data_IF_104227456229
#
_entry.id   IF_104227456229
#
_cell.length_a   1.000
_cell.length_b   1.000
_cell.length_c   1.000
_cell.angle_alpha   90.00
_cell.angle_beta   90.00
_cell.angle_gamma   90.00
#
_symmetry.space_group_name_H-M   'P 1'
#
loop_
_entity.id
_entity.type
_entity.pdbx_description
1 polymer ?
#
# COMPACT_ATOMS: atom_id res chain seq x y z
N UNK A 1 3.72 1.72 -4.07
CA UNK A 1 3.38 3.18 -3.68
C UNK A 1 4.40 4.04 -2.92
N UNK A 2 4.58 3.62 -1.46
CA UNK A 2 5.43 4.31 -0.95
C UNK A 2 6.81 4.22 -1.30
N UNK A 3 7.58 3.51 -2.41
CA UNK A 3 8.91 3.39 -2.99
C UNK A 3 8.64 4.70 -3.42
N UNK A 4 7.95 4.87 -4.26
CA UNK A 4 7.49 6.46 -5.49
C UNK A 4 7.57 7.58 -4.93
N UNK A 5 6.64 7.54 -3.37
CA UNK A 5 6.75 8.98 -2.36
C UNK A 5 8.35 8.84 -1.58
N UNK A 6 8.93 8.16 -1.12
CA UNK A 6 10.13 8.10 -1.10
C UNK A 6 10.98 8.72 -1.78
N UNK A 7 11.17 8.30 -3.01
CA UNK A 7 11.95 9.23 -3.74
C UNK A 7 11.46 10.43 -4.72
N UNK A 8 10.42 10.66 -4.83
CA UNK A 8 9.92 11.89 -5.08
C UNK A 8 10.60 13.23 -3.65
N UNK A 9 10.60 12.43 -2.49
CA UNK A 9 11.01 12.94 -1.46
C UNK A 9 11.98 13.75 -1.20
N UNK A 10 13.07 12.34 -1.46
CA UNK A 10 14.60 12.57 -1.88
C UNK A 10 14.89 13.97 -2.92
N UNK A 11 14.07 13.94 -3.96
CA UNK A 11 14.06 14.93 -4.88
C UNK A 11 14.31 16.22 -4.38
N UNK A 12 12.70 16.36 -3.41
CA UNK A 12 12.46 17.67 -2.37
C UNK A 12 13.24 17.56 -1.61
N UNK A 13 14.51 16.73 -1.27
CA UNK A 13 15.48 17.19 0.34
C UNK A 13 14.16 17.03 1.27
N UNK A 14 12.89 15.85 0.80
CA UNK A 14 11.99 16.18 2.62
C UNK A 14 12.49 15.07 3.26
N UNK A 15 13.88 15.31 3.98
CA UNK A 15 14.07 13.57 4.56
C UNK A 15 13.17 13.35 5.82
N UNK A 16 12.58 14.11 6.10
CA UNK A 16 11.51 13.49 7.11
C UNK A 16 10.20 12.78 6.93
N UNK A 17 9.55 13.40 5.62
CA UNK A 17 8.84 12.45 5.16
C UNK A 17 9.50 11.20 4.36
N UNK A 18 10.68 11.09 3.91
CA UNK A 18 11.67 10.29 3.54
C UNK A 18 11.85 9.01 4.81
N UNK A 19 12.14 9.71 5.86
CA UNK A 19 12.31 8.64 7.18
C UNK A 19 10.67 7.99 7.41
N UNK A 20 10.19 8.88 7.72
CA UNK A 20 8.50 8.29 7.42
C UNK A 20 8.41 6.96 6.54
N UNK A 21 8.21 7.52 5.10
CA UNK A 21 8.37 6.17 4.20
C UNK A 21 9.07 4.96 4.39
N UNK A 22 10.13 5.30 4.85
CA UNK A 22 11.31 3.82 5.36
C UNK A 22 10.41 3.11 6.18
N UNK A 23 9.70 3.81 7.53
CA UNK A 23 9.16 3.74 8.38
C UNK A 23 7.56 2.71 8.25
N UNK A 24 7.00 3.45 6.83
CA UNK A 24 6.05 2.70 6.76
C UNK A 24 6.29 1.34 5.58
N UNK A 25 7.33 1.55 4.84
CA UNK A 25 8.22 0.24 4.18
C UNK A 25 8.71 -1.50 5.15
N UNK A 26 8.97 -1.05 5.99
CA UNK A 26 9.42 -1.55 7.49
C UNK A 26 8.30 -2.32 7.79
N UNK A 27 7.20 -1.55 8.38
CA UNK A 27 6.01 -1.44 9.14
C UNK A 27 4.89 -2.52 8.13
N UNK A 28 5.32 -2.52 6.61
CA UNK A 28 4.61 -3.59 5.70
C UNK A 28 5.36 -5.24 5.28
N UNK A 29 6.89 -4.52 5.41
CA UNK A 29 7.22 -5.69 5.87
C UNK A 29 7.14 -7.02 6.93
N UNK A 30 7.12 -6.30 7.88
CA UNK A 30 7.20 -6.80 9.42
C UNK A 30 5.77 -7.28 9.89
N UNK A 31 4.83 -6.70 8.82
CA UNK A 31 3.28 -6.81 9.12
C UNK A 31 2.93 -7.86 7.97
N UNK A 32 4.01 -8.68 7.12
CA UNK A 32 3.70 -9.15 5.98
C UNK A 32 3.33 -10.57 6.40
N UNK A 33 2.11 -11.21 6.13
CA UNK A 33 1.57 -12.80 7.05
C UNK A 33 2.08 -13.61 5.06
N UNK A 34 2.82 -14.50 5.34
CA UNK A 34 2.88 -15.57 4.32
C UNK A 34 1.56 -16.22 4.06
N UNK A 35 1.13 -16.39 3.42
CA UNK A 35 -0.27 -16.68 2.52
C UNK A 35 0.11 -18.11 3.16
N UNK A 36 0.80 -18.57 2.18
CA UNK A 36 1.26 -20.59 2.01
C UNK A 36 2.62 -20.58 2.43
N UNK A 37 3.21 -19.89 2.67
CA UNK A 37 4.63 -19.48 2.76
C UNK A 37 5.78 -20.53 1.37
N UNK A 38 5.31 -19.74 0.73
CA UNK A 38 5.82 -20.38 -0.56
C UNK A 38 7.12 -19.69 -1.04
N UNK A 39 7.71 -20.01 -1.84
CA UNK A 39 9.17 -19.40 -2.32
C UNK A 39 8.90 -17.83 -2.88
N UNK A 40 7.56 -17.48 -2.99
CA UNK A 40 7.08 -16.02 -3.69
C UNK A 40 7.44 -15.21 -2.69
N UNK A 41 6.29 -15.63 -1.15
CA UNK A 41 6.62 -14.82 0.03
C UNK A 41 8.12 -14.27 0.68
N UNK A 42 8.85 -15.78 0.74
CA UNK A 42 10.19 -15.36 1.12
C UNK A 42 10.94 -14.37 -0.49
N UNK A 43 10.96 -14.55 -1.36
CA UNK A 43 11.51 -13.07 -2.24
C UNK A 43 10.65 -12.09 -1.63
N UNK A 44 9.83 -12.05 -1.86
CA UNK A 44 9.29 -10.18 -1.88
C UNK A 44 9.23 -10.30 -0.14
N UNK A 45 9.97 -10.75 0.86
CA UNK A 45 10.12 -10.42 1.92
C UNK A 45 11.58 -10.07 1.75
N UNK A 46 12.46 -10.41 1.14
CA UNK A 46 13.90 -10.41 1.01
C UNK A 46 14.06 -9.50 -0.21
N UNK A 47 13.35 -8.93 -1.13
CA UNK A 47 12.82 -7.49 -2.07
C UNK A 47 12.73 -6.37 -1.07
N UNK A 48 11.74 -6.61 -0.47
CA UNK A 48 11.18 -5.55 0.43
C UNK A 48 12.43 -5.11 1.53
N UNK A 49 13.36 -5.84 1.86
CA UNK A 49 13.94 -5.11 2.52
C UNK A 49 15.72 -5.21 2.23
N UNK A 50 15.79 -5.74 1.16
CA UNK A 50 16.91 -4.69 0.16
C UNK A 50 16.37 -3.34 -0.80
N UNK A 51 14.97 -3.18 -0.89
CA UNK A 51 14.43 -1.88 -1.07
C UNK A 51 14.52 -0.97 0.14
N UNK A 52 14.22 -1.54 1.44
CA UNK A 52 14.48 -0.75 2.90
C UNK A 52 15.87 0.08 3.38
N UNK A 53 16.53 -0.90 3.09
CA UNK A 53 18.18 -0.50 2.99
C UNK A 53 18.54 0.70 1.96
N UNK A 54 18.80 0.45 0.98
CA UNK A 54 19.02 1.51 -0.39
C UNK A 54 18.07 2.37 0.07
N UNK A 55 16.68 2.57 0.08
CA UNK A 55 16.22 4.10 0.64
C UNK A 55 16.62 4.34 2.28
N UNK A 56 17.00 3.53 3.01
CA UNK A 56 17.59 4.04 4.42
C UNK A 56 19.49 4.94 4.28
N UNK A 57 20.09 4.18 3.13
CA UNK A 57 21.00 4.20 3.44
C UNK A 57 22.13 5.63 3.44
N UNK A 58 21.10 6.74 2.64
CA UNK A 58 20.75 8.38 2.59
C UNK A 58 21.63 8.56 4.16
N UNK A 59 20.59 8.07 4.97
CA UNK A 59 19.86 8.81 6.01
C UNK A 59 21.10 8.15 7.13
N UNK A 60 21.33 6.96 6.96
CA UNK A 60 21.89 5.91 7.82
C UNK A 60 22.73 4.45 7.75
N UNK A 61 23.98 5.43 6.94
CA UNK A 61 24.68 4.55 5.90
C UNK A 61 25.59 3.38 6.67
N UNK A 62 25.91 3.65 8.17
CA UNK A 62 26.45 2.75 8.85
C UNK A 62 25.70 1.37 9.43
N UNK A 63 24.58 1.66 9.81
CA UNK A 63 23.81 0.30 9.88
C UNK A 63 22.90 0.06 9.09
N UNK A 64 22.73 0.63 7.47
CA UNK A 64 22.24 -0.14 6.38
C UNK A 64 23.23 -0.98 5.63
N UNK A 65 24.62 -0.55 5.84
CA UNK A 65 25.93 -1.36 5.19
C UNK A 65 26.18 -2.36 5.98
N UNK A 66 26.22 -2.31 7.58
CA UNK A 66 26.02 -3.72 8.34
C UNK A 66 25.00 -4.60 7.61
N UNK A 67 23.74 -4.35 7.90
CA UNK A 67 22.45 -5.32 7.57
C UNK A 67 22.34 -5.48 5.68
N UNK A 68 23.24 -4.46 5.25
CA UNK A 68 22.68 -5.05 3.83
C UNK A 68 24.03 -6.45 3.18
N UNK A 69 25.46 -6.42 4.10
CA UNK A 69 25.87 -7.58 4.29
C UNK A 69 25.85 -8.71 4.98
N UNK A 70 25.28 -8.59 5.83
CA UNK A 70 24.18 -9.41 7.01
C UNK A 70 23.39 -10.27 5.90
N UNK A 71 22.56 -9.53 5.20
CA UNK A 71 22.20 -10.44 4.47
C UNK A 71 22.12 -10.68 3.40
N UNK A 72 23.29 -10.37 3.05
CA UNK A 72 23.69 -11.32 1.78
C UNK A 72 23.47 -10.31 0.22
N UNK A 73 23.14 -9.22 0.59
CA UNK A 73 22.87 -8.55 -1.09
C UNK A 73 24.18 -7.75 -1.29
N UNK A 74 25.20 -7.84 -0.99
CA UNK A 74 26.11 -7.75 -1.34
C UNK A 74 26.93 -8.65 -2.21
N UNK A 75 26.43 -9.46 -1.68
CA UNK A 75 26.92 -10.63 -3.17
C UNK A 75 26.06 -11.30 -4.66
N UNK A 76 24.84 -10.26 -4.21
CA UNK A 76 23.69 -10.18 -5.21
C UNK A 76 23.93 -9.46 -5.99
N UNK A 77 23.83 -7.90 -5.79
CA UNK A 77 23.84 -6.76 -6.03
C UNK A 77 25.25 -5.70 -5.71
N UNK A 78 26.34 -6.33 -5.03
CA UNK A 78 27.52 -5.41 -5.32
C UNK A 78 27.48 -4.65 -3.99
N UNK A 79 28.44 -3.71 -3.83
CA UNK A 79 28.47 -2.82 -2.87
C UNK A 79 27.62 -1.81 -2.27
N UNK A 80 26.90 -1.86 -1.08
CA UNK A 80 25.72 -1.01 -1.28
C UNK A 80 25.97 0.37 -1.86
N UNK A 81 26.91 1.06 -1.91
CA UNK A 81 27.42 2.41 -2.10
C UNK A 81 27.13 2.42 -3.78
N UNK A 82 27.37 1.11 -4.29
CA UNK A 82 27.56 0.92 -6.01
C UNK A 82 25.98 0.42 -6.80
N UNK A 83 25.20 0.15 -5.25
CA UNK A 83 23.70 -0.58 -5.54
C UNK A 83 23.07 0.29 -6.19
N UNK A 84 22.03 0.09 -7.43
CA UNK A 84 21.03 0.84 -8.00
C UNK A 84 20.24 1.38 -7.06
N UNK A 85 19.66 2.53 -7.33
CA UNK A 85 18.69 2.73 -6.61
C UNK A 85 17.05 2.02 -6.86
N UNK A 86 16.21 1.55 -6.27
CA UNK A 86 15.45 0.98 -6.42
C UNK A 86 14.40 1.36 -7.61
N UNK A 87 13.88 0.92 -8.35
CA UNK A 87 12.91 1.17 -9.59
C UNK A 87 11.60 0.60 -8.96
N UNK A 88 10.70 1.54 -9.10
CA UNK A 88 9.00 1.59 -8.89
C UNK A 88 8.44 0.39 -10.24
N UNK A 89 8.12 -0.56 -10.11
CA UNK A 89 7.54 -1.77 -10.69
C UNK A 89 6.06 -1.87 -10.44
N UNK A 90 5.71 -0.77 -11.96
CA UNK A 90 3.33 -0.43 -11.70
C UNK A 90 3.22 -2.12 -11.57
N UNK A 91 3.67 -3.14 -12.50
CA UNK A 91 2.55 -4.09 -12.20
C UNK A 91 2.61 -4.74 -10.78
N UNK A 92 3.71 -4.49 -9.74
CA UNK A 92 3.74 -4.82 -8.94
C UNK A 92 2.79 -3.94 -8.02
N UNK A 93 1.81 -2.90 -8.42
CA UNK A 93 1.24 -2.20 -7.44
C UNK A 93 -0.17 -2.20 -8.37
N UNK A 94 -0.16 -3.01 -9.19
CA UNK A 94 -1.58 -3.90 -9.36
C UNK A 94 -2.65 -3.98 -8.48
N UNK A 95 -3.88 -4.20 -8.00
CA UNK A 95 -4.31 -4.66 -6.90
C UNK A 95 -5.78 -5.40 -7.74
N UNK A 96 -5.83 -6.32 -7.60
CA UNK A 96 -7.45 -7.14 -8.02
C UNK A 96 -8.48 -6.69 -7.28
N UNK A 97 -8.23 -6.30 -5.76
CA UNK A 97 -9.26 -5.38 -5.08
C UNK A 97 -8.95 -4.18 -4.60
N UNK A 98 -9.82 -3.05 -4.87
CA UNK A 98 -9.46 -1.62 -3.86
C UNK A 98 -10.54 -1.59 -2.89
N UNK A 99 -10.14 -0.85 -2.09
CA UNK A 99 -11.39 -0.49 -0.46
C UNK A 99 -11.37 0.58 -0.83
N UNK A 100 -13.12 0.54 -0.87
CA UNK A 100 -13.60 2.32 -1.41
C UNK A 100 -14.59 2.85 0.22
N UNK A 101 -13.91 3.45 0.83
CA UNK A 101 -14.49 4.56 2.06
C UNK A 101 -15.96 4.44 1.61
N UNK A 102 -17.05 4.01 2.38
CA UNK A 102 -18.34 4.04 2.45
C UNK A 102 -18.72 4.93 3.75
N UNK A 103 -19.45 6.09 2.50
CA UNK A 103 -20.44 7.21 3.36
C UNK A 103 -21.82 6.88 3.82
N UNK A 104 -21.96 7.35 4.72
CA UNK A 104 -23.55 7.31 4.79
C UNK A 104 -24.28 8.82 5.27
N UNK A 105 -25.28 9.49 4.17
CA UNK A 105 -25.28 10.85 4.37
C UNK A 105 -24.15 11.65 4.53
N UNK A 106 -22.94 11.75 3.61
CA UNK A 106 -21.89 12.52 3.93
C UNK A 106 -20.84 11.88 5.39
N UNK A 107 -21.34 11.04 6.09
CA UNK A 107 -20.35 10.14 7.15
C UNK A 107 -19.73 9.00 7.01
N UNK A 108 -18.58 9.40 7.14
CA UNK A 108 -17.86 8.05 7.03
C UNK A 108 -18.33 6.68 7.95
N UNK A 109 -18.88 5.46 7.47
CA UNK A 109 -19.29 4.48 8.23
C UNK A 109 -18.55 3.41 8.26
N UNK A 110 -17.40 3.16 7.66
CA UNK A 110 -17.06 1.97 6.79
C UNK A 110 -16.26 1.93 5.64
N UNK A 111 -15.52 0.87 4.95
CA UNK A 111 -14.95 0.43 3.95
C UNK A 111 -15.86 -0.73 3.02
N UNK A 112 -15.60 -0.44 1.54
CA UNK A 112 -15.76 -1.91 1.06
C UNK A 112 -15.14 -2.13 -0.06
N UNK A 113 -14.74 -3.86 0.32
CA UNK A 113 -13.34 -4.00 -0.67
C UNK A 113 -14.40 -4.37 -2.38
N UNK A 114 -14.11 -4.14 -3.47
CA UNK A 114 -14.49 -3.90 -4.45
C UNK A 114 -13.10 -4.65 -5.64
N UNK A 115 -13.80 -5.41 -6.63
CA UNK A 115 -12.49 -5.41 -8.04
C UNK A 115 -12.45 -3.94 -8.36
N UNK A 116 -11.03 -3.95 -8.87
CA UNK A 116 -10.20 -3.07 -9.17
C UNK A 116 -11.43 -2.78 -10.77
N UNK A 117 -11.95 -3.55 -11.57
CA UNK A 117 -12.55 -3.37 -12.51
C UNK A 117 -14.28 -3.03 -12.36
N UNK A 118 -14.39 -3.16 -11.39
CA UNK A 118 -16.10 -3.57 -10.82
C UNK A 118 -16.78 -2.40 -11.83
N UNK A 119 -17.71 -2.49 -11.96
CA UNK A 119 -18.92 -1.46 -12.51
C UNK A 119 -19.19 -0.35 -11.76
N UNK A 120 -20.01 0.43 -11.89
CA UNK A 120 -20.60 1.07 -10.84
C UNK A 120 -22.02 0.76 -10.30
N UNK A 121 -22.20 -0.09 -10.93
CA UNK A 121 -23.44 -0.79 -10.79
C UNK A 121 -23.07 -2.09 -9.93
N UNK A 122 -22.06 -2.50 -10.22
CA UNK A 122 -21.90 -3.69 -9.03
C UNK A 122 -21.21 -3.12 -7.36
N UNK A 123 -20.06 -1.49 -7.71
CA UNK A 123 -19.81 -1.23 -6.51
C UNK A 123 -21.16 -0.62 -5.35
N UNK A 124 -22.38 -0.22 -6.57
CA UNK A 124 -23.57 0.04 -5.77
C UNK A 124 -24.67 -0.93 -4.97
N UNK A 125 -24.36 -1.99 -5.56
CA UNK A 125 -24.72 -3.73 -5.36
C UNK A 125 -23.88 -3.96 -4.12
N UNK A 126 -22.86 -3.82 -3.70
CA UNK A 126 -21.90 -4.12 -3.26
C UNK A 126 -21.86 -3.19 -1.79
N UNK A 127 -21.89 -2.24 -1.74
CA UNK A 127 -21.68 -0.96 -0.53
C UNK A 127 -23.63 -1.27 -0.33
N UNK A 128 -24.58 -1.35 -1.20
CA UNK A 128 -25.95 -1.67 -0.14
C UNK A 128 -25.91 -2.67 0.97
N UNK A 129 -25.25 -3.93 0.39
CA UNK A 129 -25.42 -5.23 0.52
C UNK A 129 -24.21 -4.85 1.88
N UNK A 130 -23.29 -3.92 2.21
CA UNK A 130 -22.08 -4.44 3.14
C UNK A 130 -22.54 -4.40 4.43
N UNK A 131 -22.24 -4.82 5.91
CA UNK A 131 -22.38 -4.69 6.80
C UNK A 131 -22.61 -3.43 7.63
N UNK A 132 -22.01 -2.24 7.43
CA UNK A 132 -21.40 -0.86 7.54
C UNK A 132 -23.15 -0.01 7.40
N UNK A 133 -23.12 -0.57 5.90
CA UNK A 133 -24.28 0.18 5.82
C UNK A 133 -25.57 0.01 5.97
N UNK A 134 -25.75 -1.28 5.85
CA UNK A 134 -27.19 -2.10 6.70
C UNK A 134 -27.34 -1.58 8.20
N UNK A 135 -26.29 -1.68 9.01
CA UNK A 135 -26.25 -0.94 10.49
C UNK A 135 -26.42 0.36 10.41
N UNK A 136 -26.09 1.33 9.87
CA UNK A 136 -25.78 2.47 9.72
C UNK A 136 -26.85 3.23 8.78
N UNK A 137 -27.77 2.32 8.33
CA UNK A 137 -29.07 2.71 7.31
C UNK A 137 -29.84 1.85 7.27
N UNK A 138 -30.46 1.43 8.52
CA UNK A 138 -31.28 -0.03 8.72
C UNK A 138 -32.77 0.42 7.99
N UNK A 139 -33.10 -0.31 7.05
CA UNK A 139 -34.34 -0.25 6.36
C UNK A 139 -34.23 0.62 5.99
N UNK A 140 -33.72 1.81 5.37
CA UNK A 140 -33.70 2.91 4.67
C UNK A 140 -33.49 2.50 2.96
N UNK A 141 -34.01 3.26 2.12
CA UNK A 141 -34.37 3.22 0.56
C UNK A 141 -33.03 4.54 0.64
N UNK A 142 -32.12 4.00 -0.58
CA UNK A 142 -31.05 4.68 -0.45
C UNK A 142 -31.90 5.69 -2.02
N UNK A 143 -31.51 7.18 -2.10
CA UNK A 143 -32.21 7.73 -2.96
C UNK A 143 -31.26 8.28 -3.79
N UNK A 144 -29.86 8.27 -3.70
CA UNK A 144 -28.94 8.91 -4.60
C UNK A 144 -27.60 7.69 -4.36
N UNK A 145 -27.07 7.22 -5.07
CA UNK A 145 -25.71 6.37 -4.68
C UNK A 145 -24.16 7.32 -5.83
N UNK A 146 -23.28 7.85 -4.83
CA UNK A 146 -22.76 8.72 -5.55
C UNK A 146 -20.88 7.55 -5.48
N UNK A 147 -20.60 7.28 -6.68
CA UNK A 147 -18.99 6.73 -6.62
C UNK A 147 -18.20 7.54 -6.98
N UNK A 148 -17.31 7.45 -6.50
CA UNK A 148 -15.94 8.24 -6.99
C UNK A 148 -15.26 7.06 -7.07
N UNK A 149 -14.49 7.00 -8.46
CA UNK A 149 -13.52 5.58 -8.93
C UNK A 149 -12.83 5.95 -8.07
N UNK A 150 -12.47 4.41 -7.27
CA UNK A 150 -10.46 4.09 -6.70
C UNK A 150 -10.71 5.01 -5.39
N UNK A 151 -12.01 5.58 -4.86
CA UNK A 151 -11.75 6.21 -3.59
C UNK A 151 -12.93 6.26 -2.51
N UNK A 152 -14.29 6.35 -2.77
CA UNK A 152 -15.49 6.63 -2.13
C UNK A 152 -16.12 5.87 -3.07
N UNK A 153 -17.09 5.66 -1.95
CA UNK A 153 -18.67 5.33 -2.66
C UNK A 153 -19.94 6.27 -0.89
N UNK A 154 -20.27 7.37 -1.59
CA UNK A 154 -21.35 7.50 -0.35
C UNK A 154 -23.13 7.48 -0.81
N UNK A 155 -23.46 7.27 0.49
CA UNK A 155 -25.19 6.19 -0.11
C UNK A 155 -25.96 7.18 0.66
N UNK A 156 -26.67 8.60 -0.32
CA UNK A 156 -28.01 9.53 0.34
C UNK A 156 -29.20 8.30 0.82
N UNK A 157 -29.47 8.69 1.75
CA UNK A 157 -30.57 7.93 2.06
C UNK A 157 -31.58 9.33 3.01
#
# INVERSE_FOLDING_TARGET
>A
TVLRQIDYDYQRMQYNTVVSGTMKLLNAVEGFRPADGSTGDAVAVREGFGILLRCLYPATPHIAQQLWVGLGYDVLHGALLDAAWPQVDTAALEQDEIELMLQVNGKLRGAVRVPSGASKQDIEKMALASEDFVKFAPGAVPKRVIVVPGRLVNVVV
#
